data_IF_347237364428
#
_entry.id   IF_347237364428
#
_cell.length_a   1.000
_cell.length_b   1.000
_cell.length_c   1.000
_cell.angle_alpha   90.00
_cell.angle_beta   90.00
_cell.angle_gamma   90.00
#
_symmetry.space_group_name_H-M   'P 1'
#
loop_
_entity.id
_entity.type
_entity.pdbx_description
1 polymer ?
#
# COMPACT_ATOMS: atom_id res chain seq x y z
N UNK A 1 -25.36 21.01 16.03
CA UNK A 1 -25.34 20.29 14.58
C UNK A 1 -24.50 18.92 15.39
N UNK A 2 -25.17 17.74 15.03
CA UNK A 2 -24.83 15.87 15.79
C UNK A 2 -24.74 15.15 14.59
N UNK A 3 -24.12 14.32 14.66
CA UNK A 3 -23.98 13.33 14.33
C UNK A 3 -24.83 12.26 14.76
N UNK A 4 -25.64 11.45 14.19
CA UNK A 4 -25.95 10.19 14.25
C UNK A 4 -25.39 8.83 12.97
N UNK A 5 -25.09 7.50 14.04
CA UNK A 5 -24.75 6.85 13.79
C UNK A 5 -26.20 5.80 13.58
N UNK A 6 -27.32 5.49 12.67
CA UNK A 6 -28.12 4.45 12.42
C UNK A 6 -27.89 2.64 12.21
N UNK A 7 -27.73 2.35 13.38
CA UNK A 7 -27.43 0.83 12.57
C UNK A 7 -28.95 0.33 11.65
N UNK A 8 -28.23 -0.79 10.83
CA UNK A 8 -29.22 -0.99 10.31
C UNK A 8 -28.84 -2.53 9.48
N UNK A 9 -29.76 -3.16 8.90
CA UNK A 9 -29.28 -4.74 8.54
C UNK A 9 -29.17 -4.76 7.12
N UNK A 10 -28.54 -4.85 6.31
CA UNK A 10 -27.63 -5.20 4.65
C UNK A 10 -29.25 -6.46 4.16
N UNK A 11 -29.68 -6.60 3.36
CA UNK A 11 -30.69 -7.47 2.84
C UNK A 11 -29.84 -8.52 2.39
N UNK A 12 -28.36 -8.55 2.02
CA UNK A 12 -27.39 -9.80 1.74
C UNK A 12 -26.60 -10.09 1.73
N UNK A 13 -25.38 -10.73 2.05
CA UNK A 13 -24.17 -10.86 2.71
C UNK A 13 -23.08 -10.38 1.66
N UNK A 14 -22.02 -10.10 2.74
CA UNK A 14 -21.11 -9.56 1.86
C UNK A 14 -20.44 -10.60 0.50
N UNK A 15 -20.42 -10.43 -0.43
CA UNK A 15 -19.49 -11.74 -1.38
C UNK A 15 -18.35 -11.97 -1.63
N UNK A 16 -17.61 -10.85 -0.92
CA UNK A 16 -16.48 -10.40 -0.94
C UNK A 16 -15.36 -10.96 0.02
N UNK A 17 -15.46 -11.99 0.74
CA UNK A 17 -14.65 -12.66 2.27
C UNK A 17 -13.14 -12.62 1.31
N UNK A 18 -12.62 -12.38 2.35
CA UNK A 18 -10.89 -13.10 1.83
C UNK A 18 -10.97 -14.52 1.50
N UNK A 19 -10.01 -15.08 0.57
CA UNK A 19 -9.44 -15.90 -0.46
C UNK A 19 -8.93 -16.95 0.43
N UNK A 20 -9.67 -18.72 0.79
CA UNK A 20 -9.19 -19.17 1.94
C UNK A 20 -8.22 -19.49 1.27
N UNK A 21 -7.42 -19.74 0.48
CA UNK A 21 -5.70 -19.86 0.40
C UNK A 21 -5.42 -19.25 -0.74
N UNK A 22 -3.80 -19.49 -0.64
CA UNK A 22 -3.22 -18.79 -1.37
C UNK A 22 -2.48 -20.25 -2.37
N UNK A 23 -2.65 -20.53 -4.06
CA UNK A 23 -2.07 -21.07 -4.48
C UNK A 23 -1.42 -21.01 -5.28
N UNK A 24 -0.10 -21.86 -5.58
CA UNK A 24 0.73 -22.25 -6.50
C UNK A 24 0.21 -22.76 -7.77
N UNK A 25 0.43 -21.19 -9.25
CA UNK A 25 -0.16 -21.44 -10.35
C UNK A 25 1.05 -21.69 -11.30
N UNK A 26 0.95 -22.14 -12.14
CA UNK A 26 2.63 -21.70 -13.38
C UNK A 26 2.07 -21.83 -14.68
N UNK A 27 2.66 -21.17 -15.68
CA UNK A 27 2.66 -20.71 -17.20
C UNK A 27 3.77 -21.23 -17.77
N UNK A 28 3.61 -21.90 -18.72
CA UNK A 28 4.64 -22.30 -19.49
C UNK A 28 4.41 -21.46 -20.98
N UNK A 29 5.56 -21.44 -21.82
CA UNK A 29 5.59 -20.40 -23.07
C UNK A 29 6.84 -21.03 -23.68
N UNK A 30 6.65 -20.64 -24.97
CA UNK A 30 7.91 -21.34 -25.93
C UNK A 30 8.05 -19.96 -26.51
N UNK A 31 9.48 -19.64 -26.87
CA UNK A 31 10.15 -18.17 -27.19
C UNK A 31 10.96 -19.37 -28.04
N UNK A 32 11.40 -19.30 -29.63
CA UNK A 32 11.83 -20.06 -30.01
C UNK A 32 11.76 -21.63 -30.19
N UNK A 33 12.96 -22.03 -29.58
CA UNK A 33 13.25 -23.59 -29.36
C UNK A 33 12.79 -23.68 -27.74
N UNK A 34 13.60 -22.84 -26.82
CA UNK A 34 13.58 -22.62 -25.71
C UNK A 34 12.08 -22.44 -24.54
N UNK A 35 11.79 -23.70 -24.13
CA UNK A 35 10.46 -23.66 -23.13
C UNK A 35 10.68 -22.97 -21.76
N UNK A 36 10.25 -22.21 -21.32
CA UNK A 36 10.06 -21.82 -20.05
C UNK A 36 8.86 -21.75 -19.21
N UNK A 37 8.71 -21.98 -18.24
CA UNK A 37 7.87 -22.27 -17.18
C UNK A 37 8.24 -21.37 -15.74
N UNK A 38 7.38 -20.54 -16.11
CA UNK A 38 6.72 -19.45 -14.37
C UNK A 38 6.47 -20.19 -13.39
N UNK A 39 6.09 -19.95 -12.01
CA UNK A 39 5.60 -20.58 -10.62
C UNK A 39 4.99 -19.43 -10.62
N UNK A 40 4.15 -18.63 -10.80
CA UNK A 40 2.71 -18.00 -10.15
C UNK A 40 2.13 -18.56 -9.27
N UNK A 41 1.35 -17.18 -8.49
CA UNK A 41 0.12 -18.08 -8.28
C UNK A 41 -1.08 -17.02 -8.18
N UNK A 42 -2.17 -17.81 -7.13
CA UNK A 42 -3.33 -17.23 -7.51
C UNK A 42 -4.19 -16.98 -6.12
N UNK A 43 -5.04 -16.40 -6.01
CA UNK A 43 -5.99 -17.12 -4.77
C UNK A 43 -6.86 -18.03 -4.94
N UNK A 44 -7.45 -18.85 -4.36
CA UNK A 44 -8.71 -19.95 -4.34
C UNK A 44 -9.96 -19.08 -4.69
N UNK A 45 -10.45 -19.68 -5.46
CA UNK A 45 -12.38 -18.90 -5.79
C UNK A 45 -12.70 -19.29 -4.58
N UNK A 46 -12.92 -20.24 -3.45
CA UNK A 46 -13.42 -20.15 -2.16
C UNK A 46 -13.57 -19.18 -1.33
N UNK A 47 -14.03 -18.63 -0.42
CA UNK A 47 -14.06 -17.59 -0.13
C UNK A 47 -14.68 -17.89 1.80
N UNK A 48 -14.32 -16.75 2.70
CA UNK A 48 -14.85 -16.90 3.74
C UNK A 48 -16.38 -16.44 4.02
N UNK A 49 -17.11 -16.94 4.05
CA UNK A 49 -18.55 -16.22 4.62
C UNK A 49 -18.55 -15.29 5.22
N UNK A 50 -19.34 -14.31 4.65
CA UNK A 50 -19.53 -12.81 5.83
C UNK A 50 -20.61 -12.96 6.34
N UNK A 51 -21.32 -13.31 7.66
CA UNK A 51 -22.70 -13.25 7.95
C UNK A 51 -23.29 -12.26 8.87
N UNK A 52 -22.47 -11.48 9.29
CA UNK A 52 -22.61 -10.44 10.08
C UNK A 52 -23.20 -9.03 8.83
N UNK A 53 -24.29 -8.84 8.45
CA UNK A 53 -24.99 -8.01 7.92
C UNK A 53 -25.22 -6.46 8.57
N UNK A 54 -24.89 -6.42 9.25
CA UNK A 54 -24.86 -4.78 10.41
C UNK A 54 -24.56 -3.85 9.00
N UNK A 55 -24.97 -2.97 8.92
CA UNK A 55 -24.84 -1.35 8.38
C UNK A 55 -24.88 -0.22 8.92
N UNK A 56 -23.98 0.87 8.66
CA UNK A 56 -23.99 1.74 9.21
C UNK A 56 -24.39 3.24 8.74
N UNK A 57 -25.77 3.95 8.38
CA UNK A 57 -25.83 5.07 7.87
C UNK A 57 -25.28 5.90 9.06
N UNK A 58 -24.77 6.80 8.14
CA UNK A 58 -23.72 8.22 9.03
C UNK A 58 -24.94 9.35 8.34
N UNK A 59 -25.78 10.16 9.49
CA UNK A 59 -26.04 11.22 9.22
C UNK A 59 -25.66 12.31 9.92
N UNK A 60 -25.58 13.54 9.60
CA UNK A 60 -25.96 14.65 10.24
C UNK A 60 -27.42 15.58 10.36
N UNK A 61 -27.22 15.75 11.76
CA UNK A 61 -28.67 16.46 12.36
C UNK A 61 -27.98 17.91 12.56
N UNK A 62 -29.37 18.59 12.08
CA UNK A 62 -29.24 20.05 12.38
C UNK A 62 -30.85 20.67 13.02
N UNK A 63 -31.07 20.86 14.33
CA UNK A 63 -31.99 21.29 14.69
C UNK A 63 -31.59 23.05 15.26
N UNK A 64 -32.92 23.56 14.50
CA UNK A 64 -32.91 25.33 15.02
C UNK A 64 -34.06 25.68 15.22
N UNK A 65 -34.27 26.83 15.58
CA UNK A 65 -35.74 27.63 15.66
C UNK A 65 -35.74 29.20 14.41
N UNK A 66 -37.42 29.09 14.23
CA UNK A 66 -37.28 29.87 13.27
C UNK A 66 -39.08 30.37 13.43
N UNK A 67 -39.09 31.48 13.40
CA UNK A 67 -40.56 32.22 14.24
C UNK A 67 -40.93 31.67 15.49
N UNK A 68 -40.09 30.95 16.50
CA UNK A 68 -40.47 30.12 17.64
C UNK A 68 -40.72 28.65 17.31
N UNK A 69 -40.61 28.50 16.38
CA UNK A 69 -41.18 26.71 15.96
C UNK A 69 -39.32 26.08 15.68
N UNK A 70 -39.57 24.61 16.22
CA UNK A 70 -38.22 24.06 16.24
C UNK A 70 -38.48 23.65 14.66
N UNK A 71 -37.76 23.75 14.14
CA UNK A 71 -37.24 22.88 12.27
C UNK A 71 -35.98 22.53 12.72
N UNK A 72 -35.78 21.05 11.45
CA UNK A 72 -35.07 20.27 11.02
C UNK A 72 -34.72 19.86 9.97
N UNK A 73 -32.98 19.93 9.83
CA UNK A 73 -32.23 19.39 8.79
C UNK A 73 -31.64 18.47 9.14
N UNK A 74 -31.26 17.25 7.83
CA UNK A 74 -31.05 15.85 7.92
C UNK A 74 -30.41 15.93 6.40
N UNK A 75 -28.98 15.70 6.73
CA UNK A 75 -28.19 15.13 5.46
C UNK A 75 -27.39 13.38 6.10
N UNK A 76 -28.01 13.06 4.73
CA UNK A 76 -26.99 11.50 4.89
C UNK A 76 -25.82 11.81 4.09
N UNK A 77 -24.74 11.66 4.97
CA UNK A 77 -23.37 11.26 4.65
C UNK A 77 -23.31 10.00 3.79
N UNK A 78 -22.85 8.67 3.96
CA UNK A 78 -22.74 7.79 3.75
C UNK A 78 -23.53 6.22 4.54
N UNK A 79 -23.56 5.37 4.03
CA UNK A 79 -24.04 3.97 4.81
C UNK A 79 -22.64 2.91 4.41
N UNK A 80 -22.32 2.18 5.30
CA UNK A 80 -21.13 1.68 5.65
C UNK A 80 -21.55 0.29 6.12
N UNK A 81 -21.14 -0.69 5.43
CA UNK A 81 -20.99 -2.11 6.07
C UNK A 81 -19.99 -2.25 7.44
N UNK A 82 -20.95 -3.53 8.02
CA UNK A 82 -19.42 -3.73 9.13
C UNK A 82 -18.09 -4.32 8.37
N UNK A 83 -17.99 -4.73 7.51
CA UNK A 83 -16.72 -5.34 6.53
C UNK A 83 -16.13 -4.16 5.84
N UNK A 84 -17.45 -3.14 5.09
CA UNK A 84 -16.86 -1.73 4.41
C UNK A 84 -16.43 -0.82 5.70
N UNK A 85 -16.83 -0.71 6.24
CA UNK A 85 -15.36 -0.02 7.87
C UNK A 85 -14.35 -0.64 8.49
N UNK A 86 -13.90 -2.09 7.81
CA UNK A 86 -12.73 -2.63 8.08
C UNK A 86 -11.41 -2.34 7.29
N UNK A 87 -11.90 -1.94 5.76
CA UNK A 87 -11.68 -1.90 4.56
C UNK A 87 -11.28 -0.46 4.04
N UNK A 88 -12.27 0.47 4.57
CA UNK A 88 -12.48 1.75 3.90
C UNK A 88 -12.34 2.49 4.79
N UNK A 89 -11.95 3.79 4.38
CA UNK A 89 -12.61 5.07 5.05
C UNK A 89 -14.08 5.51 4.45
N UNK A 90 -14.67 6.61 5.17
CA UNK A 90 -15.91 7.05 4.77
C UNK A 90 -15.79 7.40 3.53
N UNK A 91 -15.14 8.33 3.32
CA UNK A 91 -14.67 9.28 1.81
C UNK A 91 -14.96 8.53 0.53
N UNK A 92 -14.63 7.06 1.12
CA UNK A 92 -14.49 6.74 -0.31
C UNK A 92 -15.67 5.96 -1.21
N UNK A 93 -16.76 6.20 0.05
CA UNK A 93 -17.97 5.44 0.06
C UNK A 93 -18.74 7.13 -1.00
N UNK A 94 -18.23 8.01 -0.97
CA UNK A 94 -19.02 9.55 -1.49
C UNK A 94 -18.46 9.83 -2.63
N UNK A 95 -19.34 10.17 -3.43
CA UNK A 95 -19.31 11.12 -4.65
C UNK A 95 -18.57 12.96 -3.78
N UNK A 96 -17.58 13.27 -4.50
CA UNK A 96 -16.69 14.57 -4.18
C UNK A 96 -17.91 16.17 -4.12
N UNK A 97 -18.07 15.87 -5.68
CA UNK A 97 -19.55 17.06 -5.61
C UNK A 97 -20.22 17.08 -4.94
N UNK A 98 -20.99 16.04 -4.36
CA UNK A 98 -22.33 15.46 -3.92
C UNK A 98 -21.67 15.74 -2.36
N UNK A 99 -20.63 15.91 -1.82
CA UNK A 99 -20.06 15.98 -0.62
C UNK A 99 -20.13 17.76 -0.36
N UNK A 100 -19.57 18.26 -1.10
CA UNK A 100 -19.19 20.09 -1.31
C UNK A 100 -20.41 20.40 -1.37
N UNK A 101 -21.32 20.37 -1.89
CA UNK A 101 -22.52 20.80 -1.58
C UNK A 101 -23.21 20.71 -0.25
N UNK A 102 -23.38 19.25 0.28
CA UNK A 102 -23.61 18.79 1.74
C UNK A 102 -23.10 19.86 2.71
N UNK A 103 -21.73 20.07 2.01
CA UNK A 103 -21.07 20.93 3.18
C UNK A 103 -21.23 22.55 3.02
N UNK A 104 -21.74 23.03 2.33
CA UNK A 104 -22.04 24.34 1.69
C UNK A 104 -23.34 24.53 2.82
N UNK A 105 -24.39 24.21 2.44
CA UNK A 105 -25.46 23.60 3.06
C UNK A 105 -25.33 23.39 4.26
N UNK A 106 -24.83 22.67 4.99
CA UNK A 106 -24.28 22.61 6.66
C UNK A 106 -23.73 23.84 6.87
N UNK A 107 -22.99 24.85 5.85
CA UNK A 107 -22.30 25.29 6.72
C UNK A 107 -20.66 24.92 7.43
N UNK A 108 -20.13 24.16 7.13
CA UNK A 108 -18.76 23.22 7.93
C UNK A 108 -17.75 23.58 6.82
N UNK A 109 -16.83 23.18 7.48
CA UNK A 109 -15.80 22.11 6.63
C UNK A 109 -15.71 20.98 6.18
N UNK A 110 -14.73 20.65 5.44
CA UNK A 110 -14.73 18.96 5.34
C UNK A 110 -14.03 18.33 7.03
N UNK A 111 -12.73 18.89 7.39
CA UNK A 111 -12.19 18.67 8.49
C UNK A 111 -13.78 18.86 9.10
N UNK A 112 -14.20 19.65 9.54
CA UNK A 112 -15.28 19.73 10.87
C UNK A 112 -16.19 18.67 10.63
N UNK A 113 -16.78 18.30 9.38
CA UNK A 113 -17.78 17.09 9.43
C UNK A 113 -17.11 15.51 9.79
N UNK A 114 -15.60 15.35 9.18
CA UNK A 114 -15.18 14.07 9.30
C UNK A 114 -14.58 13.90 11.10
N UNK A 115 -14.11 14.90 11.60
CA UNK A 115 -14.18 15.29 13.08
C UNK A 115 -15.43 14.88 14.13
N UNK A 116 -16.40 15.35 13.63
CA UNK A 116 -17.36 14.98 14.17
C UNK A 116 -18.27 14.01 13.89
N UNK A 117 -17.96 13.36 12.59
CA UNK A 117 -17.98 11.11 12.28
C UNK A 117 -17.50 10.56 13.49
N UNK A 118 -15.92 10.79 13.34
CA UNK A 118 -15.24 10.35 13.87
C UNK A 118 -15.23 10.06 15.23
N UNK A 119 -15.88 10.80 15.91
CA UNK A 119 -16.08 11.13 17.83
C UNK A 119 -16.92 9.85 17.79
N UNK A 120 -17.80 9.77 16.67
CA UNK A 120 -19.38 8.91 16.73
C UNK A 120 -19.20 7.56 16.15
N UNK A 121 -18.05 7.41 15.06
CA UNK A 121 -17.56 6.59 14.51
C UNK A 121 -16.46 5.36 14.94
N UNK A 122 -15.71 6.13 15.45
CA UNK A 122 -14.47 5.51 15.64
C UNK A 122 -14.55 4.20 16.98
N UNK A 123 -15.58 4.48 18.32
CA UNK A 123 -16.29 3.81 19.26
C UNK A 123 -16.49 2.41 17.73
N UNK A 124 -17.19 2.58 17.93
CA UNK A 124 -17.86 1.22 16.51
C UNK A 124 -17.14 0.59 15.60
N UNK A 125 -15.96 1.39 15.24
CA UNK A 125 -14.96 0.93 14.11
C UNK A 125 -14.06 0.10 14.88
N UNK A 126 -13.64 0.88 16.49
CA UNK A 126 -12.62 -0.43 17.22
C UNK A 126 -13.50 -1.78 17.76
N UNK A 127 -14.41 -1.52 17.93
CA UNK A 127 -15.43 -2.78 18.74
C UNK A 127 -15.36 -3.78 17.23
N UNK A 128 -15.60 -3.50 16.10
CA UNK A 128 -15.87 -4.43 15.17
C UNK A 128 -14.49 -5.06 14.53
N UNK A 129 -13.10 -4.06 14.49
CA UNK A 129 -12.06 -4.74 14.28
C UNK A 129 -11.88 -5.72 15.43
N UNK A 130 -11.85 -5.80 16.61
CA UNK A 130 -12.01 -6.64 17.76
C UNK A 130 -12.52 -7.61 17.61
N UNK A 131 -13.56 -7.53 17.13
CA UNK A 131 -14.62 -8.75 16.80
C UNK A 131 -13.82 -9.85 15.73
N UNK A 132 -13.82 -8.46 14.33
CA UNK A 132 -13.26 -9.18 13.36
C UNK A 132 -12.10 -9.61 13.55
N UNK A 133 -10.94 -9.35 13.85
CA UNK A 133 -9.36 -9.83 14.44
C UNK A 133 -9.63 -11.26 15.38
N UNK A 134 -10.76 -11.91 15.77
CA UNK A 134 -11.01 -13.32 16.36
C UNK A 134 -11.39 -13.78 15.56
N UNK A 135 -11.83 -13.84 14.14
CA UNK A 135 -12.11 -14.38 13.26
C UNK A 135 -11.06 -15.47 12.26
N UNK A 136 -11.81 -16.56 11.66
CA UNK A 136 -10.75 -17.16 11.09
C UNK A 136 -10.31 -16.28 9.36
N UNK A 137 -11.24 -15.64 9.08
CA UNK A 137 -11.15 -14.76 7.81
C UNK A 137 -9.85 -13.86 7.97
N UNK A 138 -9.63 -13.10 9.04
CA UNK A 138 -8.76 -11.82 9.76
C UNK A 138 -7.31 -12.96 9.81
N UNK A 139 -7.61 -14.24 10.20
CA UNK A 139 -6.05 -15.40 10.24
C UNK A 139 -5.25 -15.42 9.22
N UNK A 140 -6.59 -16.05 8.20
CA UNK A 140 -6.34 -16.30 6.78
C UNK A 140 -5.21 -15.17 6.18
N UNK A 141 -6.13 -14.18 6.54
CA UNK A 141 -5.50 -12.81 5.51
C UNK A 141 -4.13 -12.45 6.51
N UNK A 142 -3.52 -12.42 7.82
CA UNK A 142 -2.80 -11.96 7.92
C UNK A 142 -1.59 -13.03 8.09
N UNK A 143 -1.67 -14.35 7.37
CA UNK A 143 -1.07 -15.37 7.29
C UNK A 143 -0.47 -15.11 5.90
N UNK A 144 -1.89 -15.01 4.59
CA UNK A 144 -1.44 -14.54 3.31
C UNK A 144 -0.95 -13.39 3.06
N UNK A 145 -1.11 -12.70 4.15
CA UNK A 145 -0.39 -11.55 3.65
C UNK A 145 1.72 -11.60 4.30
N UNK A 146 1.56 -11.97 5.15
CA UNK A 146 2.85 -12.62 5.44
C UNK A 146 3.53 -13.43 4.64
N UNK A 147 2.89 -14.17 3.74
CA UNK A 147 3.20 -15.19 2.74
C UNK A 147 4.24 -14.45 1.92
N UNK A 148 3.03 -13.24 1.07
CA UNK A 148 3.48 -12.23 -0.02
C UNK A 148 4.40 -11.15 0.08
N UNK A 149 4.61 -10.94 1.66
CA UNK A 149 5.59 -9.91 2.01
C UNK A 149 6.75 -10.88 2.15
N UNK A 150 7.00 -11.98 2.59
CA UNK A 150 7.99 -12.84 2.23
C UNK A 150 8.47 -12.95 1.02
N UNK A 151 7.78 -13.32 -0.03
CA UNK A 151 7.77 -14.06 -1.33
C UNK A 151 8.34 -12.02 -2.25
N UNK A 152 8.05 -11.43 -2.09
CA UNK A 152 7.99 -10.14 -2.75
C UNK A 152 9.71 -9.95 -1.95
N UNK A 153 10.07 -9.47 -0.64
CA UNK A 153 11.07 -9.12 -0.31
C UNK A 153 12.38 -10.44 -1.13
N UNK A 154 12.21 -11.50 -0.77
CA UNK A 154 12.97 -12.96 -1.45
C UNK A 154 13.42 -12.54 -2.87
N UNK A 155 12.29 -12.61 -3.77
CA UNK A 155 12.13 -12.15 -5.15
C UNK A 155 13.01 -10.53 -5.13
N UNK A 156 12.55 -9.55 -4.84
CA UNK A 156 13.41 -8.30 -4.47
C UNK A 156 15.23 -8.89 -4.39
N UNK A 157 15.63 -9.59 -3.56
CA UNK A 157 16.75 -9.66 -2.96
C UNK A 157 17.51 -10.40 -4.35
N UNK A 158 16.89 -12.08 -4.55
CA UNK A 158 17.24 -13.01 -5.78
C UNK A 158 17.48 -11.80 -6.81
N UNK A 159 16.50 -10.99 -7.42
CA UNK A 159 16.85 -10.46 -8.72
C UNK A 159 17.34 -9.34 -8.58
N UNK A 160 18.29 -8.70 -7.46
CA UNK A 160 19.24 -7.93 -7.22
C UNK A 160 20.76 -8.29 -7.51
N UNK A 161 20.63 -9.74 -7.67
CA UNK A 161 21.87 -10.82 -7.68
C UNK A 161 21.61 -11.38 -9.06
N UNK A 162 20.62 -11.52 -9.72
CA UNK A 162 20.64 -12.74 -10.83
C UNK A 162 20.03 -11.68 -11.91
N UNK A 163 19.21 -10.42 -11.61
CA UNK A 163 18.90 -9.69 -12.75
C UNK A 163 17.21 -9.97 -12.67
N UNK A 164 16.79 -9.00 -13.06
CA UNK A 164 14.81 -8.64 -13.19
C UNK A 164 14.41 -10.05 -13.80
N UNK A 165 13.13 -10.41 -12.92
CA UNK A 165 12.04 -11.29 -13.59
C UNK A 165 12.64 -12.81 -13.14
N UNK A 166 13.97 -13.01 -12.78
CA UNK A 166 14.59 -14.61 -12.56
C UNK A 166 13.87 -15.29 -11.70
N UNK A 167 13.35 -14.26 -10.68
CA UNK A 167 12.97 -15.37 -9.58
C UNK A 167 11.92 -16.45 -9.61
N UNK A 168 11.03 -16.04 -10.32
CA UNK A 168 9.69 -16.87 -10.37
C UNK A 168 10.02 -17.96 -11.30
N UNK A 169 10.74 -17.89 -12.22
CA UNK A 169 11.41 -19.52 -12.86
C UNK A 169 12.23 -20.39 -12.06
N UNK A 170 12.27 -19.77 -11.06
CA UNK A 170 13.02 -20.34 -9.98
C UNK A 170 12.35 -21.60 -9.10
N UNK A 171 11.51 -20.11 -8.18
CA UNK A 171 11.04 -20.39 -6.83
C UNK A 171 9.41 -19.94 -7.06
N UNK A 172 8.44 -20.73 -6.34
CA UNK A 172 6.81 -20.40 -5.90
C UNK A 172 6.94 -19.29 -5.30
N UNK A 173 5.74 -19.00 -4.88
CA UNK A 173 5.27 -17.84 -3.83
C UNK A 173 5.50 -18.82 -2.34
N UNK A 174 5.68 -19.46 -1.95
CA UNK A 174 6.07 -20.36 -0.78
C UNK A 174 7.78 -19.94 -0.42
N UNK A 175 8.84 -19.86 -1.94
CA UNK A 175 10.11 -20.09 -1.42
C UNK A 175 10.25 -21.64 -2.12
N UNK A 176 9.47 -22.54 -2.46
CA UNK A 176 9.68 -23.70 -2.69
C UNK A 176 10.93 -23.37 -4.13
N UNK A 177 11.81 -24.22 -4.21
CA UNK A 177 12.41 -24.51 -5.37
C UNK A 177 11.85 -25.79 -6.19
N UNK A 178 11.47 -24.95 -7.84
CA UNK A 178 10.84 -25.74 -8.76
C UNK A 178 11.55 -25.94 -9.66
N UNK A 179 12.53 -25.46 -10.16
CA UNK A 179 13.37 -25.14 -11.49
C UNK A 179 15.05 -25.15 -10.55
N UNK A 180 15.53 -26.17 -10.17
CA UNK A 180 17.03 -26.30 -10.13
C UNK A 180 18.12 -25.99 -11.47
N UNK A 181 17.58 -26.76 -12.41
CA UNK A 181 18.42 -25.82 -13.41
C UNK A 181 18.44 -25.02 -14.07
N UNK A 182 17.59 -24.30 -13.99
CA UNK A 182 18.05 -22.68 -14.23
C UNK A 182 18.30 -21.97 -13.48
N UNK A 183 18.32 -22.36 -11.57
CA UNK A 183 18.75 -21.59 -10.89
C UNK A 183 20.37 -21.79 -11.22
N UNK A 184 21.04 -23.16 -11.84
CA UNK A 184 22.56 -23.19 -12.01
C UNK A 184 22.80 -22.21 -12.93
N UNK A 185 22.22 -22.24 -13.45
CA UNK A 185 22.17 -21.70 -15.21
C UNK A 185 22.38 -19.77 -14.71
N UNK A 186 21.78 -19.60 -13.46
CA UNK A 186 22.25 -17.88 -13.11
C UNK A 186 23.36 -17.88 -12.32
N UNK A 187 23.16 -19.01 -11.24
CA UNK A 187 24.54 -18.71 -10.91
C UNK A 187 25.84 -19.00 -11.28
N UNK A 188 26.07 -19.51 -12.51
CA UNK A 188 26.87 -19.88 -13.41
C UNK A 188 27.14 -18.43 -13.90
N UNK A 189 26.02 -18.21 -14.47
CA UNK A 189 26.36 -17.14 -15.06
C UNK A 189 26.95 -15.58 -14.94
N UNK A 190 26.39 -15.89 -13.69
CA UNK A 190 26.76 -14.59 -12.04
C UNK A 190 28.37 -14.36 -11.93
N UNK A 191 28.77 -15.80 -11.58
CA UNK A 191 30.17 -16.34 -11.63
C UNK A 191 30.94 -15.75 -12.30
N UNK A 192 30.61 -16.13 -14.18
CA UNK A 192 31.27 -15.55 -14.97
C UNK A 192 31.21 -14.07 -15.11
N UNK A 193 29.99 -13.08 -14.85
CA UNK A 193 30.37 -11.58 -14.53
C UNK A 193 31.11 -11.21 -13.93
N UNK A 194 31.21 -12.05 -12.39
CA UNK A 194 32.34 -11.21 -11.43
C UNK A 194 33.75 -11.62 -12.15
N UNK A 195 33.85 -13.09 -12.60
CA UNK A 195 35.53 -13.85 -12.87
C UNK A 195 35.28 -11.97 -14.62
N UNK A 196 34.91 -11.92 -15.48
CA UNK A 196 35.35 -10.78 -16.00
C UNK A 196 35.37 -9.14 -15.44
N UNK A 197 34.47 -9.37 -14.46
CA UNK A 197 34.71 -7.81 -13.81
C UNK A 197 35.87 -7.70 -13.26
N UNK A 198 36.46 -8.58 -12.51
CA UNK A 198 37.76 -8.55 -11.75
C UNK A 198 38.72 -8.35 -12.47
N UNK A 199 38.67 -9.58 -13.92
CA UNK A 199 39.70 -9.03 -14.86
C UNK A 199 40.15 -7.56 -15.13
N UNK A 200 38.78 -7.38 -16.00
CA UNK A 200 38.76 -5.61 -16.24
C UNK A 200 39.25 -4.69 -15.30
N UNK A 201 38.70 -4.73 -14.01
CA UNK A 201 39.42 -3.80 -12.31
C UNK A 201 40.93 -4.19 -12.71
N UNK A 202 41.30 -5.38 -12.79
CA UNK A 202 43.05 -5.81 -12.93
C UNK A 202 43.98 -5.60 -13.91
N UNK A 203 43.06 -5.24 -15.40
CA UNK A 203 43.98 -5.06 -16.24
C UNK A 203 43.83 -3.19 -16.20
N UNK A 204 42.79 -2.49 -15.69
CA UNK A 204 42.76 -1.25 -15.82
C UNK A 204 43.73 -0.84 -14.13
N UNK A 205 43.90 -1.26 -13.69
CA UNK A 205 45.37 -0.95 -12.07
C UNK A 205 46.56 -1.25 -13.14
N UNK A 206 46.81 -1.93 -14.26
CA UNK A 206 48.14 -2.41 -14.77
C UNK A 206 48.35 -1.07 -16.13
N UNK A 207 47.57 -0.23 -16.73
CA UNK A 207 47.49 0.42 -17.58
C UNK A 207 47.49 2.07 -16.93
N UNK A 208 47.43 2.27 -16.11
CA UNK A 208 47.71 4.14 -15.54
C UNK A 208 49.06 4.21 -15.23
N UNK A 209 49.93 4.16 -16.51
CA UNK A 209 51.25 5.14 -16.31
C UNK A 209 51.44 5.82 -17.73
N UNK A 210 51.10 7.22 -17.49
CA UNK A 210 51.10 8.21 -18.60
C UNK A 210 50.36 8.06 -19.87
N UNK A 211 49.35 8.65 -19.59
CA UNK A 211 49.15 9.65 -20.58
C UNK A 211 48.11 11.03 -19.73
N UNK A 212 48.47 12.27 -20.46
CA UNK A 212 47.95 13.37 -19.65
C UNK A 212 46.67 13.90 -20.29
N UNK A 213 45.39 14.64 -19.98
CA UNK A 213 44.50 15.16 -19.90
C UNK A 213 43.56 15.16 -21.85
N UNK A 214 42.35 14.99 -21.67
CA UNK A 214 41.28 16.23 -21.01
C UNK A 214 40.20 14.76 -21.01
N UNK A 215 39.01 15.27 -20.45
CA UNK A 215 37.73 15.19 -20.49
C UNK A 215 37.33 13.62 -19.69
N UNK A 216 37.56 12.97 -18.52
CA UNK A 216 36.10 12.49 -17.88
C UNK A 216 36.20 12.62 -16.72
N UNK A 217 35.74 13.51 -16.15
CA UNK A 217 36.05 14.08 -14.19
C UNK A 217 35.68 12.75 -13.30
N UNK A 218 36.66 12.65 -12.35
CA UNK A 218 36.88 11.52 -11.54
C UNK A 218 35.83 11.35 -10.69
N UNK A 219 34.72 10.31 -10.82
CA UNK A 219 33.69 10.02 -9.67
C UNK A 219 34.54 9.08 -8.74
N UNK A 220 34.88 9.43 -7.61
CA UNK A 220 35.27 9.26 -6.17
C UNK A 220 33.81 7.98 -5.72
N UNK A 221 34.20 6.75 -5.70
CA UNK A 221 33.54 5.61 -5.73
C UNK A 221 33.06 5.46 -3.90
N UNK A 222 32.98 6.11 -3.27
CA UNK A 222 32.87 6.25 -1.66
C UNK A 222 31.51 6.90 -1.46
N UNK A 223 31.28 7.91 -2.30
CA UNK A 223 29.52 8.50 -1.96
C UNK A 223 28.75 7.61 -2.77
N UNK A 224 28.62 6.81 -3.22
CA UNK A 224 27.11 5.77 -3.54
C UNK A 224 25.86 5.18 -2.87
N UNK A 225 26.56 5.92 -1.82
CA UNK A 225 25.38 5.60 -0.54
C UNK A 225 24.23 6.63 -0.35
N UNK A 226 24.67 8.08 -1.01
CA UNK A 226 23.55 9.05 -1.00
C UNK A 226 23.07 9.44 -2.32
N UNK A 227 21.73 9.27 -2.49
CA UNK A 227 20.60 10.24 -3.22
C UNK A 227 21.38 10.54 -4.97
N UNK A 228 20.19 9.87 -5.82
CA UNK A 228 19.34 10.43 -6.13
C UNK A 228 18.37 9.75 -7.57
N UNK A 229 17.22 9.38 -7.22
CA UNK A 229 16.26 8.88 -7.53
C UNK A 229 16.29 8.95 -9.43
N UNK A 230 16.11 7.99 -9.45
CA UNK A 230 15.55 7.56 -11.46
C UNK A 230 14.28 6.85 -11.94
N UNK A 231 13.03 7.01 -11.91
CA UNK A 231 11.59 6.42 -11.65
C UNK A 231 11.95 4.73 -12.69
N UNK A 232 11.42 3.81 -11.45
CA UNK A 232 10.42 2.95 -11.38
C UNK A 232 9.78 2.36 -10.26
N UNK A 233 8.49 2.26 -10.50
CA UNK A 233 7.71 1.98 -9.34
C UNK A 233 8.13 0.68 -8.35
N UNK A 234 8.98 1.24 -6.95
CA UNK A 234 9.54 0.13 -6.10
C UNK A 234 8.46 0.24 -5.08
N UNK A 235 8.10 -0.79 -4.59
CA UNK A 235 7.27 -1.06 -3.11
C UNK A 235 8.41 0.04 -2.42
N UNK A 236 8.13 0.36 -1.58
CA UNK A 236 8.83 1.26 -0.29
C UNK A 236 8.23 0.19 0.91
N UNK A 237 8.84 -1.37 1.34
CA UNK A 237 8.55 -1.70 2.86
C UNK A 237 9.52 -0.55 3.69
N UNK A 238 8.82 -0.39 4.70
CA UNK A 238 9.17 0.47 5.75
C UNK A 238 9.32 -0.43 6.89
N UNK A 239 11.06 -0.12 7.25
CA UNK A 239 11.48 -0.66 8.54
C UNK A 239 10.70 -0.28 9.97
N UNK A 240 9.31 0.47 10.15
CA UNK A 240 8.89 1.03 11.18
C UNK A 240 8.09 0.09 11.40
N UNK A 241 8.13 -0.21 13.17
CA UNK A 241 6.91 -1.24 13.63
C UNK A 241 5.54 -0.74 13.78
N UNK A 242 4.42 -1.49 13.49
CA UNK A 242 2.73 -0.82 13.27
C UNK A 242 2.90 -0.05 14.76
N UNK A 243 3.62 0.38 15.64
CA UNK A 243 3.41 1.35 17.09
C UNK A 243 4.33 2.61 16.44
N UNK A 244 5.35 2.49 15.91
CA UNK A 244 5.94 3.42 15.11
C UNK A 244 5.48 4.27 13.89
N UNK A 245 4.46 3.30 13.31
CA UNK A 245 3.50 3.84 12.18
C UNK A 245 2.34 4.58 12.87
N UNK A 246 2.13 4.11 13.92
CA UNK A 246 0.92 5.01 14.60
C UNK A 246 1.23 6.75 14.78
N UNK A 247 2.16 6.74 15.15
CA UNK A 247 3.06 7.86 15.68
C UNK A 247 3.40 8.04 14.75
N UNK A 248 4.28 7.86 13.46
CA UNK A 248 4.15 8.59 11.81
C UNK A 248 3.26 9.15 11.40
N UNK A 249 1.69 8.35 11.39
CA UNK A 249 0.63 8.81 10.67
C UNK A 249 0.21 10.00 12.01
N UNK A 250 0.45 9.89 12.77
CA UNK A 250 0.11 11.47 13.41
C UNK A 250 0.96 12.64 12.83
N UNK A 251 2.22 12.37 12.86
CA UNK A 251 3.26 12.93 12.38
C UNK A 251 2.98 13.61 10.56
N UNK A 252 2.48 12.75 9.73
CA UNK A 252 2.04 13.11 8.72
C UNK A 252 0.61 14.05 8.95
N UNK A 253 -0.17 13.67 9.35
CA UNK A 253 -1.43 14.26 9.61
C UNK A 253 -1.04 15.78 9.95
N UNK A 254 -0.22 16.19 10.95
CA UNK A 254 0.18 17.16 11.30
C UNK A 254 1.12 17.97 9.95
N UNK A 255 1.92 17.60 9.06
CA UNK A 255 2.90 18.14 8.44
C UNK A 255 2.09 18.39 6.85
N UNK A 256 1.03 17.49 6.94
CA UNK A 256 -0.23 17.60 5.20
C UNK A 256 -0.70 19.02 6.02
N UNK A 257 -1.51 18.70 7.34
CA UNK A 257 -2.48 20.14 7.49
C UNK A 257 -2.05 21.41 7.54
N UNK A 258 -0.25 21.44 7.79
CA UNK A 258 0.63 22.91 7.19
C UNK A 258 1.23 23.54 6.81
N UNK A 259 1.36 22.36 5.39
CA UNK A 259 2.62 22.58 4.37
C UNK A 259 0.88 22.18 3.08
N UNK A 260 -0.13 22.16 3.00
CA UNK A 260 -1.22 22.12 1.67
C UNK A 260 -1.07 23.32 0.91
N UNK A 261 -0.79 23.05 0.17
CA UNK A 261 -0.68 24.16 -0.72
C UNK A 261 -2.18 25.30 -0.88
N UNK A 262 -2.82 24.63 -0.36
CA UNK A 262 -4.24 25.52 -0.22
C UNK A 262 -4.61 26.42 0.94
N UNK A 263 -2.92 26.08 1.85
CA UNK A 263 -2.58 27.18 3.24
C UNK A 263 -1.78 27.76 2.98
N UNK A 264 -0.57 27.38 2.45
CA UNK A 264 0.33 28.27 2.20
C UNK A 264 0.76 28.88 1.11
N UNK A 265 -0.18 28.82 -0.32
CA UNK A 265 -0.29 28.90 -1.30
C UNK A 265 0.85 28.98 -1.98
N UNK A 266 1.91 27.81 -1.66
CA UNK A 266 2.89 27.63 -2.94
C UNK A 266 2.52 25.98 -3.82
N UNK A 267 3.73 26.34 -4.69
CA UNK A 267 3.46 25.39 -6.09
C UNK A 267 3.39 23.66 -5.58
N UNK A 268 3.24 22.94 -4.17
CA UNK A 268 2.93 22.03 -3.77
C UNK A 268 4.61 21.41 -3.65
N UNK A 269 5.32 22.01 -3.68
CA UNK A 269 6.51 21.55 -3.81
C UNK A 269 7.01 20.67 -1.95
N UNK A 270 6.40 21.34 -1.00
CA UNK A 270 6.17 20.66 0.29
C UNK A 270 5.74 20.08 0.50
N UNK A 271 4.51 19.68 -0.19
CA UNK A 271 3.84 18.40 -0.29
C UNK A 271 4.15 17.25 -1.08
N UNK A 272 4.78 17.70 -1.90
CA UNK A 272 5.66 16.46 -2.93
C UNK A 272 7.03 15.94 -1.83
N UNK A 273 7.13 16.71 -1.56
CA UNK A 273 8.34 15.89 0.02
C UNK A 273 7.59 15.52 0.95
N UNK A 274 6.46 15.70 1.40
CA UNK A 274 5.93 15.12 2.58
C UNK A 274 5.32 13.80 2.04
N UNK A 275 4.78 13.74 0.50
CA UNK A 275 4.15 12.36 0.15
C UNK A 275 5.58 11.19 0.09
N UNK A 276 6.42 11.78 0.06
CA UNK A 276 7.72 11.30 -0.33
C UNK A 276 7.64 10.28 0.70
N UNK A 277 8.13 11.27 2.17
CA UNK A 277 8.23 10.64 3.31
C UNK A 277 6.70 9.53 3.74
N UNK A 278 6.07 9.97 3.34
CA UNK A 278 4.99 9.02 3.79
C UNK A 278 5.05 7.47 3.14
N UNK A 279 5.36 8.09 1.90
CA UNK A 279 5.41 6.22 1.02
C UNK A 279 6.87 5.64 1.83
N UNK A 280 7.82 6.49 2.27
CA UNK A 280 9.31 6.04 2.40
C UNK A 280 8.67 5.30 4.68
N UNK A 281 7.73 5.83 4.93
CA UNK A 281 6.90 5.13 6.18
C UNK A 281 6.29 4.32 5.86
N UNK A 282 5.67 3.89 5.05
CA UNK A 282 4.93 2.88 4.62
C UNK A 282 3.55 3.10 4.99
N UNK A 283 2.76 4.22 5.27
CA UNK A 283 1.56 4.73 6.14
C UNK A 283 0.86 5.17 4.88
#
# INVERSE_FOLDING_TARGET
MFVVIQKLKRRKANPYGTCKELIVDSYTFTIGEVTKTKYTWRHSFERFERPKMDAYKIMVHHSYRENGQVKKKQWTICTMSYYTLLEFWPGDCLNSKLLEVKLQEMGISESELWDMVYEKLDPIIERIKKEFQSTPEYKAKQEQEKILSQYHKAKKEFEELYGDNTYDFCYDVFGTLRNREYLITLVDAQEEREKKSSYYSSNQSNHSGSYSNNDYSNYDYSDFFKNFSGSYQGSNQSNYSEDDKKVLKKVYRVLSKNFHPDITKDDGEAMKLINKLKEGWGI
#
